data_IF_078719618916
#
_entry.id   IF_078719618916
#
_cell.length_a   1.000
_cell.length_b   1.000
_cell.length_c   1.000
_cell.angle_alpha   90.00
_cell.angle_beta   90.00
_cell.angle_gamma   90.00
#
_symmetry.space_group_name_H-M   'P 1'
#
loop_
_entity.id
_entity.type
_entity.pdbx_description
1 polymer ?
#
# COMPACT_ATOMS: atom_id res chain seq x y z
N UNK A 1 -16.60 10.53 23.02
CA UNK A 1 -16.40 9.48 22.09
C UNK A 1 -16.08 10.25 21.09
N UNK A 2 -15.19 10.29 20.33
CA UNK A 2 -15.09 10.79 18.37
C UNK A 2 -16.00 9.58 17.49
N UNK A 3 -16.68 10.20 16.76
CA UNK A 3 -17.79 9.28 15.76
C UNK A 3 -16.75 8.71 15.15
N UNK A 4 -16.93 7.21 14.83
CA UNK A 4 -16.21 6.04 14.44
C UNK A 4 -16.04 7.03 12.94
N UNK A 5 -15.04 6.76 12.04
CA UNK A 5 -15.32 7.34 10.78
C UNK A 5 -15.91 6.02 10.07
N UNK A 6 -16.95 7.18 9.30
CA UNK A 6 -18.03 6.23 8.38
C UNK A 6 -17.75 5.65 7.24
N UNK A 7 -16.92 6.02 6.52
CA UNK A 7 -15.87 5.68 5.42
C UNK A 7 -15.44 4.50 5.41
N UNK A 8 -14.87 3.50 4.29
CA UNK A 8 -14.35 2.65 3.96
C UNK A 8 -12.68 2.52 3.97
N UNK A 9 -11.90 2.15 4.43
CA UNK A 9 -10.32 2.30 3.95
C UNK A 9 -9.99 0.73 3.30
N UNK A 10 -9.80 0.76 1.80
CA UNK A 10 -9.11 -0.51 1.25
C UNK A 10 -7.50 -0.28 1.21
N UNK A 11 -6.87 -0.88 1.43
CA UNK A 11 -5.27 -1.14 1.47
C UNK A 11 -4.82 -2.13 -0.10
N UNK A 12 -4.23 -1.36 -1.22
CA UNK A 12 -4.15 -2.55 -2.37
C UNK A 12 -2.16 -2.29 -1.54
N UNK A 13 -2.28 -3.69 -1.44
CA UNK A 13 -0.35 -3.99 -1.00
C UNK A 13 -0.01 -4.85 -2.74
N UNK A 14 1.57 -5.29 -2.20
CA UNK A 14 2.29 -6.35 -2.98
C UNK A 14 3.20 -5.64 -3.76
N UNK A 15 3.96 -6.56 -4.59
CA UNK A 15 5.33 -5.74 -4.84
C UNK A 15 5.85 -5.03 -5.87
N UNK A 16 7.38 -4.73 -5.91
CA UNK A 16 7.33 -3.41 -7.46
C UNK A 16 6.59 -4.00 -8.57
N UNK A 17 6.49 -3.41 -9.22
CA UNK A 17 5.81 -3.55 -10.70
C UNK A 17 4.82 -4.67 -10.80
N UNK A 18 3.51 -5.06 -9.69
CA UNK A 18 2.85 -6.06 -9.61
C UNK A 18 1.21 -5.42 -10.22
N UNK A 19 1.29 -3.76 -10.45
CA UNK A 19 -0.06 -2.99 -10.60
C UNK A 19 -0.43 -2.31 -9.77
N UNK A 20 -0.40 -2.14 -8.52
CA UNK A 20 -1.27 -1.68 -7.58
C UNK A 20 -2.00 -0.29 -7.71
N UNK A 21 -1.06 0.52 -8.59
CA UNK A 21 -1.40 2.15 -9.01
C UNK A 21 -2.64 1.90 -9.96
N UNK A 22 -2.52 0.96 -10.84
CA UNK A 22 -3.31 1.17 -11.97
C UNK A 22 -4.94 0.12 -11.23
N UNK A 23 -4.42 -0.53 -10.49
CA UNK A 23 -5.21 -0.92 -9.57
C UNK A 23 -6.54 0.12 -8.98
N UNK A 24 -5.79 0.47 -8.35
CA UNK A 24 -6.43 1.78 -7.20
C UNK A 24 -7.06 2.58 -7.84
N UNK A 25 -6.63 2.89 -8.82
CA UNK A 25 -6.99 4.00 -9.91
C UNK A 25 -8.58 3.49 -10.65
N UNK A 26 -8.33 2.36 -11.34
CA UNK A 26 -9.57 1.99 -11.71
C UNK A 26 -10.66 1.41 -10.42
N UNK A 27 -10.23 1.02 -9.21
CA UNK A 27 -11.39 0.79 -8.69
C UNK A 27 -12.14 1.74 -7.60
N UNK A 28 -11.13 2.52 -7.37
CA UNK A 28 -11.54 4.32 -7.18
C UNK A 28 -12.68 5.16 -8.31
N UNK A 29 -12.03 4.86 -9.61
CA UNK A 29 -13.49 5.15 -10.23
C UNK A 29 -14.86 4.69 -10.47
N UNK A 30 -14.11 3.10 -10.19
CA UNK A 30 -15.59 1.91 -10.25
C UNK A 30 -16.56 2.15 -9.08
N UNK A 31 -15.82 2.68 -7.73
CA UNK A 31 -16.34 2.87 -6.24
C UNK A 31 -17.07 4.04 -5.91
N UNK A 32 -16.61 4.94 -6.91
CA UNK A 32 -16.68 6.14 -6.54
C UNK A 32 -15.80 7.09 -5.45
N UNK A 33 -14.52 5.94 -4.90
CA UNK A 33 -14.11 6.05 -3.48
C UNK A 33 -12.68 7.13 -3.68
N UNK A 34 -12.35 7.97 -2.89
CA UNK A 34 -11.00 8.57 -3.32
C UNK A 34 -9.91 7.51 -3.09
N UNK A 35 -8.84 7.99 -4.05
CA UNK A 35 -7.78 7.17 -4.30
C UNK A 35 -6.44 8.48 -3.75
N UNK A 36 -5.49 7.49 -2.53
CA UNK A 36 -3.88 7.83 -2.40
C UNK A 36 -2.70 7.24 -3.35
N UNK A 37 -2.22 7.87 -3.74
CA UNK A 37 -1.33 7.22 -4.41
C UNK A 37 0.34 7.55 -4.01
N UNK A 38 0.95 6.23 -3.86
CA UNK A 38 2.38 6.32 -3.50
C UNK A 38 3.29 7.30 -4.28
N UNK A 39 3.80 8.13 -3.40
CA UNK A 39 5.09 9.76 -4.25
C UNK A 39 6.11 9.14 -4.48
N UNK A 40 6.28 8.78 -5.51
CA UNK A 40 7.36 7.72 -5.81
C UNK A 40 7.73 9.03 -6.83
N UNK A 41 7.29 9.84 -7.63
CA UNK A 41 7.55 10.52 -8.37
C UNK A 41 8.43 11.91 -7.95
N UNK A 42 8.06 12.42 -6.60
CA UNK A 42 9.09 13.35 -6.40
C UNK A 42 9.72 12.98 -4.83
N UNK A 43 10.17 11.92 -4.71
CA UNK A 43 10.81 10.90 -4.01
C UNK A 43 12.37 12.00 -3.56
N UNK A 44 12.96 12.40 -3.30
CA UNK A 44 14.26 13.20 -3.16
C UNK A 44 15.31 12.21 -3.21
N UNK A 45 15.22 11.09 -2.71
CA UNK A 45 16.30 10.15 -1.94
C UNK A 45 16.30 8.67 -3.49
N UNK A 46 14.95 8.43 -4.62
CA UNK A 46 14.86 7.21 -4.97
C UNK A 46 15.93 6.78 -5.53
N UNK A 47 16.48 7.48 -6.53
CA UNK A 47 17.59 7.81 -7.44
C UNK A 47 18.94 7.25 -7.05
N UNK A 48 19.12 8.03 -5.98
CA UNK A 48 20.72 7.77 -4.81
C UNK A 48 20.55 6.55 -4.50
N UNK A 49 19.03 6.06 -3.95
CA UNK A 49 18.94 5.09 -2.91
C UNK A 49 19.22 3.54 -3.90
N UNK A 50 18.78 3.79 -5.54
CA UNK A 50 19.29 2.43 -6.28
C UNK A 50 20.50 2.46 -6.67
N UNK A 51 21.60 3.64 -6.90
CA UNK A 51 23.03 3.56 -6.70
C UNK A 51 23.55 3.45 -5.36
N UNK A 52 23.07 3.51 -4.38
CA UNK A 52 23.87 3.21 -3.16
C UNK A 52 22.62 2.88 -1.91
N UNK A 53 22.30 1.42 -2.18
CA UNK A 53 21.12 1.07 -0.93
C UNK A 53 21.79 1.52 0.22
N UNK A 54 22.83 1.18 0.86
CA UNK A 54 23.50 1.15 2.21
C UNK A 54 23.51 2.56 2.76
N UNK A 55 23.98 3.56 1.46
CA UNK A 55 23.66 4.76 1.76
C UNK A 55 22.42 5.54 2.57
N UNK A 56 21.60 4.92 1.27
CA UNK A 56 20.51 5.78 1.72
C UNK A 56 18.87 5.36 1.57
N UNK A 57 19.43 4.25 2.63
CA UNK A 57 18.32 2.67 3.12
C UNK A 57 17.41 3.30 3.85
N UNK A 58 17.57 3.84 4.98
CA UNK A 58 17.24 4.73 6.45
C UNK A 58 16.79 5.95 5.71
N UNK A 59 17.45 6.62 5.13
CA UNK A 59 16.20 7.96 4.33
C UNK A 59 15.26 7.69 4.04
N UNK A 60 15.64 6.63 2.83
CA UNK A 60 14.76 6.63 1.95
C UNK A 60 13.09 6.15 2.67
N UNK A 61 13.52 5.39 3.74
CA UNK A 61 12.41 4.45 4.66
C UNK A 61 11.74 6.09 5.16
N UNK A 62 12.77 6.51 6.06
CA UNK A 62 11.80 7.48 6.72
C UNK A 62 11.03 8.71 5.90
N UNK A 63 11.07 8.92 4.66
CA UNK A 63 10.71 9.77 3.67
C UNK A 63 9.54 8.89 3.22
N UNK A 64 9.08 7.74 3.16
CA UNK A 64 8.15 6.86 2.82
C UNK A 64 7.45 6.85 3.82
N UNK A 65 7.79 6.26 5.10
CA UNK A 65 7.23 6.49 6.48
C UNK A 65 6.22 7.71 7.04
N UNK A 66 7.15 9.38 6.49
CA UNK A 66 6.45 10.51 6.76
C UNK A 66 5.26 10.49 5.74
N UNK A 67 5.37 10.05 4.49
CA UNK A 67 4.49 10.98 4.05
C UNK A 67 2.94 9.70 3.66
N UNK A 68 3.65 8.74 4.07
CA UNK A 68 2.25 7.59 4.31
C UNK A 68 1.60 7.76 5.74
N UNK A 69 2.34 7.97 6.61
CA UNK A 69 1.57 8.45 7.41
C UNK A 69 0.88 9.90 7.27
N UNK A 70 1.55 10.84 7.09
CA UNK A 70 0.48 12.06 6.31
C UNK A 70 -0.70 11.96 5.64
N UNK A 71 -0.65 10.78 4.84
CA UNK A 71 -1.53 10.53 3.85
C UNK A 71 -2.92 9.76 4.91
N UNK A 72 -2.50 8.37 5.59
CA UNK A 72 -3.42 7.82 6.43
C UNK A 72 -4.12 8.56 8.02
N UNK A 73 -2.99 9.68 7.81
CA UNK A 73 -3.94 10.38 8.83
C UNK A 73 -4.97 11.09 8.38
N UNK A 74 -4.82 11.75 7.04
CA UNK A 74 -6.03 11.83 6.12
C UNK A 74 -7.10 11.13 6.16
N UNK A 75 -6.98 10.11 5.80
CA UNK A 75 -7.90 9.00 5.64
C UNK A 75 -8.45 9.23 6.88
N UNK A 76 -7.81 8.38 8.01
CA UNK A 76 -8.32 8.45 9.50
C UNK A 76 -9.29 9.16 9.99
N UNK A 77 -9.00 10.51 9.79
CA UNK A 77 -10.20 11.82 9.86
C UNK A 77 -11.61 12.05 8.73
N UNK A 78 -11.41 10.67 7.37
CA UNK A 78 -12.62 11.68 6.86
C UNK A 78 -13.63 10.32 7.05
N UNK A 79 -15.22 11.28 6.87
CA UNK A 79 -16.18 10.30 6.65
C UNK A 79 -16.26 9.71 5.14
N UNK A 80 -15.20 9.92 4.08
CA UNK A 80 -15.18 9.27 2.52
C UNK A 80 -14.72 7.68 2.53
N UNK A 81 -15.20 7.01 1.57
CA UNK A 81 -14.16 5.74 1.21
C UNK A 81 -13.36 6.14 0.45
N UNK A 82 -11.85 5.30 0.91
CA UNK A 82 -10.35 6.02 0.68
C UNK A 82 -9.80 4.48 -0.09
N UNK A 83 -9.17 4.34 -0.73
CA UNK A 83 -8.21 3.01 -1.61
C UNK A 83 -7.26 3.86 -1.29
N UNK A 84 -5.98 2.87 -0.65
CA UNK A 84 -4.66 3.50 -0.72
C UNK A 84 -3.50 2.55 -1.76
N UNK A 85 -2.67 2.90 -2.40
CA UNK A 85 -1.71 2.62 -2.86
C UNK A 85 -0.41 2.38 -2.17
N UNK A 86 -0.20 1.22 -1.28
CA UNK A 86 0.55 0.90 -0.27
C UNK A 86 0.67 1.55 1.19
N UNK A 87 0.86 0.78 1.94
CA UNK A 87 0.42 1.33 3.41
C UNK A 87 1.90 1.71 4.47
N UNK A 88 2.46 1.73 5.34
CA UNK A 88 3.15 2.16 6.45
C UNK A 88 3.21 0.88 6.64
N UNK A 89 2.14 -0.41 6.64
CA UNK A 89 2.84 -1.44 6.66
C UNK A 89 3.60 -2.48 5.84
N UNK A 90 3.95 -1.88 4.62
CA UNK A 90 4.60 -2.52 4.00
C UNK A 90 6.03 -2.05 4.35
N UNK A 91 6.14 -0.55 4.56
CA UNK A 91 7.77 -0.12 4.72
C UNK A 91 7.88 -0.74 6.02
N UNK A 92 7.49 -1.07 6.84
CA UNK A 92 8.46 -1.82 8.25
C UNK A 92 8.27 -3.49 7.64
N UNK A 93 7.67 -3.91 6.79
CA UNK A 93 7.27 -5.45 7.27
C UNK A 93 8.16 -5.83 6.32
N UNK A 94 8.42 -5.30 5.30
CA UNK A 94 8.14 -5.81 3.77
C UNK A 94 10.03 -4.72 3.42
N UNK A 95 9.73 -3.66 3.52
CA UNK A 95 11.12 -2.38 2.61
C UNK A 95 12.38 -2.60 3.78
N UNK A 96 11.71 -2.09 5.06
CA UNK A 96 13.34 -1.87 6.02
C UNK A 96 13.48 -3.31 6.69
N UNK A 97 12.66 -4.29 6.72
CA UNK A 97 12.84 -5.30 7.06
C UNK A 97 13.88 -5.79 6.08
N UNK A 98 13.68 -6.02 5.06
CA UNK A 98 14.77 -6.73 3.55
C UNK A 98 15.66 -6.09 3.63
N UNK A 99 15.83 -4.88 3.93
CA UNK A 99 16.94 -3.51 4.05
C UNK A 99 18.11 -4.17 4.91
N UNK A 100 17.38 -4.33 5.72
CA UNK A 100 17.90 -4.67 7.32
C UNK A 100 18.52 -5.99 7.06
N UNK A 101 17.60 -7.22 6.68
CA UNK A 101 18.31 -8.81 6.64
C UNK A 101 19.72 -8.74 5.47
N UNK A 102 19.55 -8.11 4.11
CA UNK A 102 20.40 -7.62 3.57
C UNK A 102 21.85 -6.97 3.47
N UNK A 103 21.44 -6.21 4.99
CA UNK A 103 23.05 -5.52 5.28
C UNK A 103 23.30 -4.07 4.91
N UNK A 104 21.86 -3.79 3.91
CA UNK A 104 21.95 -2.48 3.29
C UNK A 104 21.07 -1.03 4.68
N UNK A 105 20.45 -1.73 5.82
CA UNK A 105 20.29 -1.23 7.03
C UNK A 105 21.03 -1.70 8.28
N UNK A 106 21.28 -0.72 9.26
CA UNK A 106 22.35 -1.04 10.11
C UNK A 106 20.96 -1.59 10.82
N UNK A 107 21.45 -2.31 11.91
CA UNK A 107 20.86 -2.66 13.59
C UNK A 107 20.20 -1.59 13.83
N UNK A 108 20.97 -0.92 14.09
CA UNK A 108 20.55 0.54 14.80
C UNK A 108 19.99 1.59 14.27
N UNK A 109 19.65 1.65 12.77
CA UNK A 109 18.79 2.33 12.28
C UNK A 109 17.79 1.75 12.01
N UNK A 110 17.22 0.04 11.88
CA UNK A 110 16.29 -0.47 11.95
C UNK A 110 15.82 -0.70 13.26
N UNK A 111 16.23 -0.42 14.08
CA UNK A 111 15.61 -0.38 15.22
C UNK A 111 15.28 1.05 15.65
N UNK A 112 15.60 1.83 15.54
CA UNK A 112 14.89 3.39 15.58
C UNK A 112 14.11 3.79 14.52
N UNK A 113 14.03 3.28 13.17
CA UNK A 113 12.65 3.12 12.24
C UNK A 113 12.00 2.26 12.81
N UNK A 114 11.81 1.06 13.64
CA UNK A 114 10.84 0.33 13.82
C UNK A 114 10.33 0.83 14.83
N UNK A 115 10.99 1.54 16.44
CA UNK A 115 10.72 2.19 17.27
C UNK A 115 9.66 3.57 16.39
N UNK A 116 10.23 4.16 15.88
CA UNK A 116 9.56 5.46 15.02
C UNK A 116 7.83 4.60 14.55
N UNK A 117 8.39 3.82 13.89
CA UNK A 117 6.72 3.04 12.98
C UNK A 117 5.78 2.66 13.96
N UNK A 118 5.88 1.77 14.66
CA UNK A 118 4.93 1.65 16.60
C UNK A 118 4.52 2.63 16.90
N UNK A 119 4.77 3.84 17.29
CA UNK A 119 4.93 4.72 17.76
C UNK A 119 3.33 5.39 16.84
N UNK A 120 3.94 5.94 15.46
CA UNK A 120 3.13 6.13 14.13
C UNK A 120 1.77 5.36 14.70
N UNK A 121 2.19 4.61 14.12
CA UNK A 121 1.46 2.93 14.08
C UNK A 121 0.17 3.22 14.45
N UNK A 122 0.29 3.39 16.05
CA UNK A 122 -0.26 3.12 17.34
C UNK A 122 -1.81 4.71 17.34
N UNK A 123 -1.23 5.81 16.18
CA UNK A 123 -2.30 6.87 15.75
C UNK A 123 -2.96 6.49 14.61
N UNK A 124 -3.02 5.33 13.71
CA UNK A 124 -3.73 5.07 12.51
C UNK A 124 -4.53 4.62 12.54
N UNK A 125 -5.70 5.04 11.81
CA UNK A 125 -6.64 3.46 11.41
C UNK A 125 -6.19 2.66 10.63
N UNK A 126 -6.41 1.60 10.98
CA UNK A 126 -6.08 0.47 10.47
C UNK A 126 -7.15 -0.07 8.70
N UNK A 127 -6.58 -0.47 7.90
CA UNK A 127 -7.46 -0.54 6.90
C UNK A 127 -8.77 -1.69 7.09
N UNK A 128 -9.98 -1.23 6.34
CA UNK A 128 -10.64 -2.24 6.79
C UNK A 128 -10.66 -3.51 5.95
N UNK A 129 -9.89 -3.64 4.91
CA UNK A 129 -8.92 -4.72 3.60
C UNK A 129 -8.10 -4.06 3.38
N UNK A 130 -7.09 -5.52 3.43
CA UNK A 130 -5.65 -5.92 2.60
C UNK A 130 -5.95 -6.61 1.26
N UNK A 131 -6.30 -5.93 0.08
CA UNK A 131 -5.70 -6.61 -0.85
C UNK A 131 -4.55 -6.57 -1.70
N UNK A 132 -3.79 -7.76 -1.46
CA UNK A 132 -2.65 -8.39 -1.56
C UNK A 132 -2.62 -8.76 -3.37
N UNK A 133 -1.72 -8.18 -4.02
CA UNK A 133 -1.89 -8.79 -5.11
C UNK A 133 -0.31 -9.48 -5.00
N UNK A 134 -0.12 -10.51 -5.67
CA UNK A 134 0.68 -11.43 -6.19
C UNK A 134 1.12 -11.58 -7.66
N UNK A 135 2.41 -11.80 -7.88
CA UNK A 135 2.81 -12.25 -9.38
C UNK A 135 4.18 -12.58 -8.72
N UNK A 136 4.70 -13.50 -10.26
CA UNK A 136 6.04 -13.92 -9.93
C UNK A 136 6.65 -13.13 -10.40
N UNK A 137 8.10 -13.61 -10.08
CA UNK A 137 9.46 -12.29 -10.38
C UNK A 137 9.48 -12.08 -11.82
N UNK A 138 9.66 -12.82 -12.27
CA UNK A 138 9.71 -12.80 -13.81
C UNK A 138 8.46 -11.93 -14.68
N UNK A 139 7.06 -11.90 -14.13
CA UNK A 139 5.98 -11.30 -14.37
C UNK A 139 6.32 -9.85 -13.82
N UNK A 140 6.88 -9.88 -12.68
CA UNK A 140 7.28 -8.20 -11.94
C UNK A 140 8.15 -7.82 -13.00
N UNK A 141 9.48 -8.53 -13.31
CA UNK A 141 10.51 -7.72 -14.36
C UNK A 141 9.92 -7.10 -15.18
N UNK A 142 9.29 -8.24 -15.92
CA UNK A 142 8.70 -7.82 -17.45
C UNK A 142 7.53 -6.41 -17.20
N UNK A 143 6.53 -6.75 -15.86
CA UNK A 143 6.13 -5.17 -16.03
C UNK A 143 6.87 -3.91 -15.52
N UNK A 144 8.00 -4.46 -15.03
CA UNK A 144 8.87 -2.88 -14.68
C UNK A 144 9.65 -2.74 -15.92
N UNK A 145 9.74 -3.27 -16.81
CA UNK A 145 10.47 -2.91 -17.99
C UNK A 145 9.68 -2.71 -18.96
N UNK A 146 8.75 -3.04 -19.51
CA UNK A 146 7.64 -2.01 -19.63
C UNK A 146 7.25 -0.93 -19.67
N UNK A 147 7.46 -0.82 -17.89
CA UNK A 147 6.88 0.79 -17.40
C UNK A 147 8.30 1.45 -17.95
N UNK A 148 9.43 1.43 -17.56
CA UNK A 148 10.44 2.05 -18.38
C UNK A 148 11.24 3.02 -17.24
N UNK A 149 10.67 2.71 -16.12
CA UNK A 149 11.24 4.07 -14.97
C UNK A 149 12.79 4.21 -15.33
N UNK A 150 13.64 5.59 -15.08
CA UNK A 150 15.05 5.66 -14.68
C UNK A 150 15.39 4.71 -13.96
N UNK A 151 14.87 4.95 -12.72
CA UNK A 151 15.43 5.09 -11.12
C UNK A 151 15.19 3.26 -11.01
N UNK A 152 14.40 2.75 -11.64
CA UNK A 152 13.97 1.07 -11.03
C UNK A 152 15.15 0.12 -12.39
N UNK A 153 15.48 0.99 -13.36
CA UNK A 153 16.54 -0.35 -14.30
C UNK A 153 17.41 -1.10 -13.49
N UNK A 154 18.00 -0.51 -12.05
CA UNK A 154 18.81 -1.32 -11.25
C UNK A 154 17.94 -2.31 -10.61
N UNK A 155 16.89 -2.35 -10.09
CA UNK A 155 15.83 -3.56 -10.10
C UNK A 155 16.73 -5.07 -10.16
N UNK A 156 16.94 -5.80 -9.56
CA UNK A 156 17.05 -7.25 -9.71
C UNK A 156 16.07 -8.10 -9.25
N UNK A 157 16.10 -9.31 -9.84
CA UNK A 157 14.82 -10.19 -9.96
C UNK A 157 15.36 -11.05 -8.78
N UNK A 158 16.35 -10.89 -7.59
CA UNK A 158 16.84 -11.47 -6.27
C UNK A 158 16.29 -10.55 -5.85
N UNK A 159 16.42 -9.58 -5.69
CA UNK A 159 15.48 -8.12 -4.97
C UNK A 159 13.87 -8.55 -5.04
N UNK A 160 13.23 -8.57 -6.13
CA UNK A 160 12.18 -8.83 -6.13
C UNK A 160 11.74 -10.18 -5.08
N UNK A 161 12.51 -11.37 -6.01
CA UNK A 161 12.46 -12.20 -4.81
C UNK A 161 12.25 -12.21 -3.55
N UNK A 162 13.40 -11.78 -3.12
CA UNK A 162 12.95 -10.97 -1.52
C UNK A 162 11.74 -10.63 -0.99
N UNK A 163 11.34 -9.74 -1.82
CA UNK A 163 10.17 -8.70 -1.47
C UNK A 163 9.40 -9.44 -1.45
N UNK A 164 9.13 -10.08 -2.25
CA UNK A 164 8.19 -11.44 -2.06
C UNK A 164 7.78 -12.07 -1.48
N UNK A 165 9.04 -13.12 -0.57
CA UNK A 165 9.14 -13.75 0.28
C UNK A 165 8.69 -12.72 1.32
N UNK A 166 9.08 -12.06 1.89
CA UNK A 166 8.83 -10.80 3.06
C UNK A 166 7.36 -10.56 3.04
N UNK A 167 6.14 -10.25 1.71
CA UNK A 167 5.57 -10.65 1.70
C UNK A 167 4.36 -11.48 2.19
N UNK A 168 4.89 -12.75 1.54
CA UNK A 168 4.16 -13.75 1.78
C UNK A 168 4.01 -13.94 3.45
N UNK A 169 5.66 -13.91 3.66
CA UNK A 169 5.69 -14.09 5.28
C UNK A 169 4.64 -12.61 6.15
N UNK A 170 4.63 -11.86 5.89
CA UNK A 170 3.78 -10.69 6.74
C UNK A 170 2.48 -10.95 6.24
N UNK A 171 1.96 -11.46 5.04
CA UNK A 171 0.13 -12.08 4.96
C UNK A 171 -0.05 -12.73 5.91
N UNK A 172 0.39 -13.93 5.97
CA UNK A 172 0.53 -15.05 6.93
C UNK A 172 0.38 -14.51 8.63
N UNK A 173 1.08 -13.45 9.03
CA UNK A 173 0.90 -12.82 10.36
C UNK A 173 0.03 -11.61 10.01
N UNK A 174 -0.41 -10.68 8.68
CA UNK A 174 -1.55 -9.77 8.87
C UNK A 174 -2.77 -10.63 8.93
N UNK A 175 -3.26 -11.92 8.87
CA UNK A 175 -4.31 -12.47 8.48
C UNK A 175 -5.24 -12.39 10.21
N UNK A 176 -3.91 -12.15 11.27
CA UNK A 176 -4.41 -12.52 12.46
C UNK A 176 -4.90 -11.34 12.99
N UNK A 177 -4.60 -9.67 12.58
CA UNK A 177 -4.76 -8.13 12.23
C UNK A 177 -5.75 -7.54 12.01
N UNK A 178 -5.53 -8.17 10.22
CA UNK A 178 -6.61 -7.48 9.14
C UNK A 178 -7.62 -8.70 8.23
N UNK A 179 -8.46 -8.15 7.93
CA UNK A 179 -9.33 -8.80 7.16
C UNK A 179 -7.92 -8.51 5.75
N UNK A 180 -7.31 -9.46 5.13
CA UNK A 180 -6.64 -9.74 3.56
C UNK A 180 -7.25 -10.91 2.41
N UNK A 181 -7.26 -9.86 1.82
CA UNK A 181 -7.53 -10.93 0.15
C UNK A 181 -6.22 -10.96 -0.27
N UNK A 182 -6.10 -12.40 -1.16
CA UNK A 182 -4.87 -12.51 -1.98
C UNK A 182 -5.28 -12.63 -3.52
N UNK A 183 -4.82 -11.78 -4.27
CA UNK A 183 -4.86 -12.40 -5.63
C UNK A 183 -3.95 -12.03 -6.44
N UNK A 184 -3.69 -13.68 -7.02
CA UNK A 184 -2.23 -13.92 -8.01
C UNK A 184 -3.08 -13.14 -9.23
N UNK A 185 -2.14 -12.34 -10.07
CA UNK A 185 -2.24 -11.60 -10.82
C UNK A 185 -1.45 -11.99 -12.10
N UNK A 186 -1.05 -13.29 -11.80
CA UNK A 186 -0.80 -14.04 -13.30
C UNK A 186 -1.65 -15.28 -13.67
N UNK A 187 -2.51 -15.61 -12.45
CA UNK A 187 -3.71 -15.98 -12.73
C UNK A 187 -4.73 -15.55 -13.19
N UNK A 188 -5.04 -14.26 -12.65
CA UNK A 188 -6.43 -13.68 -12.34
C UNK A 188 -5.97 -11.89 -12.99
N UNK A 189 -6.52 -11.88 -14.64
CA UNK A 189 -5.86 -10.77 -14.79
C UNK A 189 -7.05 -9.50 -14.43
N UNK A 190 -6.26 -8.42 -13.68
CA UNK A 190 -6.92 -7.56 -13.40
C UNK A 190 -6.97 -6.46 -14.01
N UNK A 191 -5.68 -6.72 -14.94
CA UNK A 191 -5.23 -5.13 -15.70
C UNK A 191 -6.54 -5.29 -17.38
N UNK A 192 -7.13 -4.26 -17.48
CA UNK A 192 -7.77 -3.82 -18.84
C UNK A 192 -9.17 -4.66 -17.62
N UNK A 193 -10.42 -4.18 -19.05
CA UNK A 193 -11.97 -4.76 -18.50
C UNK A 193 -12.14 -6.13 -18.67
N UNK A 194 -11.76 -6.95 -17.16
CA UNK A 194 -11.64 -8.48 -17.35
C UNK A 194 -13.02 -8.58 -16.87
N UNK A 195 -13.55 -9.47 -17.10
CA UNK A 195 -14.58 -10.65 -16.10
C UNK A 195 -14.27 -10.15 -14.12
N UNK A 196 -12.85 -10.71 -14.45
CA UNK A 196 -11.81 -10.97 -12.94
C UNK A 196 -11.51 -9.68 -12.22
N UNK A 197 -11.78 -8.61 -13.19
CA UNK A 197 -11.84 -6.89 -12.57
C UNK A 197 -13.38 -6.66 -12.30
N UNK A 198 -14.76 -7.14 -13.23
CA UNK A 198 -16.00 -6.54 -12.65
C UNK A 198 -16.57 -7.98 -11.53
N UNK A 199 -15.99 -8.66 -11.74
CA UNK A 199 -16.34 -9.66 -10.04
C UNK A 199 -15.73 -9.01 -9.04
N UNK A 200 -15.00 -7.96 -8.94
CA UNK A 200 -13.96 -7.88 -7.70
C UNK A 200 -14.46 -6.68 -7.32
N UNK A 201 -15.25 -5.88 -8.64
CA UNK A 201 -15.33 -4.65 -8.06
C UNK A 201 -17.01 -4.88 -7.85
N UNK A 202 -17.81 -5.59 -7.79
CA UNK A 202 -19.07 -6.08 -7.74
C UNK A 202 -19.22 -6.77 -5.99
N UNK A 203 -17.68 -7.20 -5.99
CA UNK A 203 -17.71 -7.85 -4.49
C UNK A 203 -18.04 -6.86 -3.35
N UNK A 204 -16.71 -5.97 -3.98
CA UNK A 204 -16.52 -4.90 -2.86
C UNK A 204 -17.76 -3.69 -2.96
N UNK A 205 -18.61 -3.50 -3.67
CA UNK A 205 -20.22 -2.82 -3.80
C UNK A 205 -20.94 -3.78 -2.58
N UNK A 206 -20.77 -4.93 -2.90
CA UNK A 206 -21.46 -5.92 -1.82
C UNK A 206 -21.41 -5.36 -0.30
N UNK A 207 -19.99 -5.60 -0.25
CA UNK A 207 -19.60 -5.99 1.04
C UNK A 207 -19.08 -4.25 1.47
N UNK A 208 -18.78 -3.19 0.66
CA UNK A 208 -19.01 -2.15 1.07
C UNK A 208 -19.99 -0.95 0.64
N UNK A 209 -21.17 -1.20 0.67
CA UNK A 209 -22.28 -0.44 0.10
C UNK A 209 -22.12 1.45 0.35
N UNK A 210 -22.29 1.75 -0.88
CA UNK A 210 -22.27 3.28 -0.80
C UNK A 210 -23.39 4.01 1.13
N UNK A 211 -22.37 4.60 1.39
CA UNK A 211 -23.08 5.15 2.80
C UNK A 211 -23.94 5.83 2.73
N UNK A 212 -25.20 5.95 2.99
CA UNK A 212 -26.57 7.08 2.57
C UNK A 212 -26.02 8.30 3.51
N UNK A 213 -25.76 9.79 2.98
CA UNK A 213 -25.29 10.52 4.24
C UNK A 213 -26.60 10.00 4.84
N UNK A 214 -25.97 10.58 6.57
CA UNK A 214 -27.00 10.38 7.39
C UNK A 214 -27.97 12.09 6.92
N UNK A 215 -28.77 11.67 7.48
CA UNK A 215 -29.89 13.04 7.15
C UNK A 215 -29.30 14.33 8.53
N UNK A 216 -29.20 15.48 7.94
CA UNK A 216 -28.61 16.49 8.63
C UNK A 216 -29.69 16.59 9.86
N UNK A 217 -29.04 16.36 11.28
CA UNK A 217 -30.15 16.85 12.02
C UNK A 217 -30.72 18.55 11.60
N UNK A 218 -32.21 18.01 12.00
CA UNK A 218 -33.26 19.37 11.95
C UNK A 218 -32.51 20.51 12.08
N UNK A 219 -32.68 21.71 11.87
CA UNK A 219 -31.51 22.85 12.05
C UNK A 219 -32.40 23.60 13.43
N UNK A 220 -31.82 23.21 14.74
CA UNK A 220 -32.03 23.97 16.28
C UNK A 220 -32.98 24.99 15.92
N UNK A 221 -34.04 25.60 16.28
CA UNK A 221 -35.30 26.74 16.09
C UNK A 221 -34.23 27.47 16.84
N UNK A 222 -34.33 28.68 16.24
CA UNK A 222 -33.82 30.01 16.90
C UNK A 222 -34.83 30.16 18.00
#
# INVERSE_FOLDING_TARGET
>A
MPAMPSGYFLAIAGNIGVGKTELTDRLARELGWYAYYEPVIQNPYLDDFYKDMSRWAFHLQIYFLSERFKAQVTIGDAADAFIQDRTIYEDRWIFARTLHEQGDMSKVDYENYTALFDILAGFLRKPDLILYLKASPETLMERIARRGRESEKSITIEYLRRLGRAYDEWIEQARGEFEVEVVDTDQVPLQGPTAAFHDLVEELKRRYPPQVPLPLPPARPR
#
